data_IF_370330700950
#
_entry.id   IF_370330700950
#
_cell.length_a   1.000
_cell.length_b   1.000
_cell.length_c   1.000
_cell.angle_alpha   90.00
_cell.angle_beta   90.00
_cell.angle_gamma   90.00
#
_symmetry.space_group_name_H-M   'P 1'
#
loop_
_entity.id
_entity.type
_entity.pdbx_description
1 polymer ?
#
# COMPACT_ATOMS: atom_id res chain seq x y z
N UNK A 1 7.27 5.04 15.33
CA UNK A 1 6.46 6.38 14.71
C UNK A 1 6.66 5.58 13.09
N UNK A 2 5.84 6.06 12.52
CA UNK A 2 6.02 5.15 11.41
C UNK A 2 6.79 6.22 10.19
N UNK A 3 7.32 5.12 9.47
CA UNK A 3 8.30 5.35 8.31
C UNK A 3 7.77 6.80 7.22
N UNK A 4 6.71 6.62 7.01
CA UNK A 4 5.92 7.44 6.49
C UNK A 4 4.80 8.39 6.96
N UNK A 5 5.02 9.43 6.80
CA UNK A 5 4.27 10.52 7.35
C UNK A 5 2.56 10.33 5.73
N UNK A 6 1.73 10.34 6.75
CA UNK A 6 0.28 10.54 5.63
C UNK A 6 -0.32 12.06 6.39
N UNK A 7 -0.47 13.17 5.28
CA UNK A 7 -0.84 14.64 6.04
C UNK A 7 -2.47 15.25 6.07
N UNK A 8 -3.06 13.66 5.65
CA UNK A 8 -4.35 13.95 5.92
C UNK A 8 -5.39 12.40 6.11
N UNK A 9 -5.30 11.37 6.97
CA UNK A 9 -5.67 10.24 7.61
C UNK A 9 -7.05 10.03 5.81
N UNK A 10 -7.59 11.52 5.94
CA UNK A 10 -9.50 10.76 5.59
C UNK A 10 -8.84 11.17 3.92
N UNK A 11 -8.17 11.76 3.27
CA UNK A 11 -7.73 11.80 1.79
C UNK A 11 -6.64 10.62 1.64
N UNK A 12 -5.62 10.30 2.38
CA UNK A 12 -4.82 9.14 2.28
C UNK A 12 -3.37 10.01 1.51
N UNK A 13 -3.45 11.43 1.37
CA UNK A 13 -2.78 12.06 0.37
C UNK A 13 -1.17 12.13 0.88
N UNK A 14 -0.11 11.21 0.27
CA UNK A 14 1.05 11.70 0.57
C UNK A 14 1.71 13.06 -0.01
N UNK A 15 2.89 13.44 1.01
CA UNK A 15 3.80 14.84 0.72
C UNK A 15 4.59 14.33 -0.74
N UNK A 16 4.47 14.31 -2.03
CA UNK A 16 5.67 13.77 -2.98
C UNK A 16 7.49 14.05 -2.44
N UNK A 17 6.93 15.58 -2.02
CA UNK A 17 8.30 15.55 -1.67
C UNK A 17 9.14 15.17 -0.52
N UNK A 18 8.19 14.52 0.44
CA UNK A 18 8.87 14.07 1.68
C UNK A 18 8.58 12.70 1.44
N UNK A 19 7.86 12.10 0.45
CA UNK A 19 8.26 10.61 -0.34
C UNK A 19 9.39 10.90 -0.94
N UNK A 20 10.01 11.35 -1.85
CA UNK A 20 11.10 11.76 -2.28
C UNK A 20 11.98 11.74 -1.45
N UNK A 21 12.50 12.42 -0.73
CA UNK A 21 13.30 12.72 -0.01
C UNK A 21 13.87 11.49 1.00
N UNK A 22 12.75 10.65 1.10
CA UNK A 22 12.78 8.98 1.91
C UNK A 22 13.20 8.18 1.12
N UNK A 23 12.81 8.14 -0.06
CA UNK A 23 13.29 7.30 -1.11
C UNK A 23 14.67 7.94 -1.29
N UNK A 24 15.27 9.03 -1.60
CA UNK A 24 16.93 8.96 -1.36
C UNK A 24 17.42 8.58 0.15
N UNK A 25 16.96 8.76 0.34
CA UNK A 25 17.83 8.09 2.31
C UNK A 25 17.68 6.65 2.03
N UNK A 26 16.90 5.78 1.35
CA UNK A 26 17.55 4.18 1.06
C UNK A 26 17.75 4.00 0.08
N UNK A 27 18.02 4.65 -1.01
CA UNK A 27 18.65 4.80 -2.42
C UNK A 27 19.68 3.08 -1.98
N UNK A 28 21.36 3.61 -1.71
CA UNK A 28 21.93 3.05 -1.36
C UNK A 28 21.68 1.42 -0.82
N UNK A 29 20.82 1.56 0.68
CA UNK A 29 20.38 0.24 0.84
C UNK A 29 19.47 -0.72 0.07
N UNK A 30 18.79 0.16 -0.44
CA UNK A 30 17.95 -0.91 -1.78
C UNK A 30 18.96 -1.24 -3.04
N UNK A 31 19.96 -0.57 -3.28
CA UNK A 31 20.76 -0.61 -4.86
C UNK A 31 21.96 -1.67 -3.91
N UNK A 32 22.16 -1.93 -3.19
CA UNK A 32 23.57 -2.26 -2.98
C UNK A 32 23.14 -4.15 -1.92
N UNK A 33 21.74 -4.04 -1.61
CA UNK A 33 21.24 -5.16 -1.33
C UNK A 33 21.49 -6.57 -1.77
N UNK A 34 21.97 -7.82 -1.93
CA UNK A 34 22.53 -8.56 -2.26
C UNK A 34 21.29 -9.96 -1.47
N UNK A 35 20.77 -11.12 -2.45
CA UNK A 35 21.53 -11.20 -3.99
C UNK A 35 21.30 -10.55 -4.79
N UNK A 36 20.26 -10.01 -4.84
CA UNK A 36 19.28 -8.34 -5.53
C UNK A 36 19.15 -7.45 -4.83
N UNK A 37 18.75 -6.36 -5.52
CA UNK A 37 18.41 -5.16 -4.74
C UNK A 37 17.26 -5.07 -4.49
N UNK A 38 16.63 -4.98 -2.87
CA UNK A 38 16.22 -5.27 -2.11
C UNK A 38 15.79 -3.95 -1.49
N UNK A 39 14.88 -3.86 -0.19
CA UNK A 39 14.66 -2.95 0.98
C UNK A 39 13.55 -3.59 1.90
N UNK A 40 13.33 -4.18 2.87
CA UNK A 40 12.45 -4.30 4.06
C UNK A 40 12.37 -2.94 4.72
N UNK A 41 11.37 -2.29 4.82
CA UNK A 41 10.94 -1.08 5.70
C UNK A 41 10.13 -1.49 6.52
N UNK A 42 10.76 -1.49 7.82
CA UNK A 42 10.02 -1.45 9.37
C UNK A 42 8.92 -0.43 9.37
N UNK A 43 7.78 -0.67 10.13
CA UNK A 43 6.99 0.63 10.23
C UNK A 43 6.38 1.24 8.95
N UNK A 44 6.55 0.69 7.80
CA UNK A 44 6.03 1.87 6.55
C UNK A 44 4.99 2.47 6.97
N UNK A 45 3.99 2.21 7.65
CA UNK A 45 2.56 2.92 7.56
C UNK A 45 1.90 2.81 9.00
N UNK A 46 1.64 4.05 9.49
CA UNK A 46 1.20 4.80 10.80
C UNK A 46 0.14 3.13 11.14
N UNK A 47 0.21 2.47 12.31
CA UNK A 47 -0.17 1.22 12.92
C UNK A 47 -2.16 1.74 12.30
N UNK A 48 -2.43 2.37 12.84
CA UNK A 48 -4.30 3.32 13.00
C UNK A 48 -4.70 3.02 11.15
N UNK A 49 -3.78 3.26 10.65
CA UNK A 49 -4.28 3.02 9.17
C UNK A 49 -4.31 1.19 8.77
N UNK A 50 -3.77 0.74 9.46
CA UNK A 50 -3.34 -0.89 8.86
C UNK A 50 -4.11 -1.47 10.01
N UNK A 51 -5.24 -1.15 11.07
CA UNK A 51 -6.07 -1.69 11.81
C UNK A 51 -7.27 -1.32 11.25
N UNK A 52 -7.41 -0.09 10.32
CA UNK A 52 -8.76 0.20 9.92
C UNK A 52 -8.68 -0.42 8.67
N UNK A 53 -7.56 -0.90 7.63
CA UNK A 53 -7.75 -1.65 6.62
C UNK A 53 -8.35 -2.89 7.42
N UNK A 54 -7.70 -3.49 8.14
CA UNK A 54 -7.50 -4.93 8.71
C UNK A 54 -9.85 -4.90 9.53
N UNK A 55 -10.36 -4.02 9.81
CA UNK A 55 -11.48 -3.86 10.18
C UNK A 55 -12.10 -3.65 9.27
N UNK A 56 -11.96 -3.03 8.38
CA UNK A 56 -12.94 -3.16 6.70
C UNK A 56 -12.72 -3.68 5.57
N UNK A 57 -11.49 -4.25 5.42
CA UNK A 57 -11.16 -5.27 4.21
C UNK A 57 -12.45 -6.12 3.63
N UNK A 58 -12.56 -6.30 2.40
CA UNK A 58 -13.72 -7.20 2.14
C UNK A 58 -13.53 -8.89 2.80
N UNK A 59 -14.94 -9.16 3.61
CA UNK A 59 -15.13 -10.68 3.70
C UNK A 59 -15.00 -11.58 2.53
N UNK A 60 -15.83 -10.99 1.19
CA UNK A 60 -16.35 -11.23 0.10
C UNK A 60 -15.41 -10.85 -0.97
N UNK A 61 -15.66 -11.47 -1.92
CA UNK A 61 -15.14 -10.66 -3.37
C UNK A 61 -16.28 -9.60 -3.58
N UNK A 62 -15.72 -8.25 -4.74
CA UNK A 62 -16.88 -7.33 -5.08
C UNK A 62 -17.23 -7.89 -6.38
N UNK A 63 -17.85 -7.24 -7.25
CA UNK A 63 -18.65 -7.30 -8.23
C UNK A 63 -17.39 -7.84 -9.32
N UNK A 64 -15.96 -7.01 -9.19
CA UNK A 64 -15.46 -6.88 -10.19
C UNK A 64 -14.32 -7.83 -10.05
N UNK A 65 -14.20 -7.96 -8.92
CA UNK A 65 -13.05 -9.17 -8.24
C UNK A 65 -12.62 -10.31 -9.40
N UNK A 66 -11.62 -10.48 -9.70
CA UNK A 66 -11.08 -11.51 -10.56
C UNK A 66 -10.11 -12.60 -9.42
N UNK A 67 -10.66 -13.40 -9.43
CA UNK A 67 -9.77 -15.27 -8.34
C UNK A 67 -9.07 -15.33 -9.72
N UNK A 68 -7.39 -15.35 -9.51
CA UNK A 68 -6.72 -16.53 -10.68
C UNK A 68 -6.87 -18.13 -10.50
N UNK A 69 -6.95 -18.40 -11.34
CA UNK A 69 -5.96 -20.43 -11.48
C UNK A 69 -5.02 -20.14 -12.35
N UNK A 70 -4.35 -19.57 -12.43
CA UNK A 70 -2.94 -20.10 -13.13
C UNK A 70 -1.64 -19.96 -11.79
N UNK A 71 -1.35 -20.85 -12.17
CA UNK A 71 0.18 -21.51 -11.72
C UNK A 71 0.78 -20.11 -10.96
N UNK A 72 0.93 -19.00 -11.43
CA UNK A 72 1.97 -18.13 -11.11
C UNK A 72 1.05 -17.32 -9.90
N UNK A 73 -0.01 -17.62 -10.10
CA UNK A 73 -1.22 -16.08 -9.13
C UNK A 73 -2.25 -17.01 -8.59
N UNK A 74 -2.34 -18.63 -8.53
CA UNK A 74 -3.30 -19.89 -7.74
C UNK A 74 -3.86 -19.04 -6.78
N UNK A 75 -5.07 -18.84 -6.04
CA UNK A 75 -5.36 -18.22 -5.12
C UNK A 75 -5.64 -16.80 -5.10
N UNK A 76 -4.67 -16.00 -5.47
CA UNK A 76 -4.75 -14.27 -5.29
C UNK A 76 -6.52 -14.28 -6.01
N UNK A 77 -6.93 -13.19 -5.36
CA UNK A 77 -8.12 -12.00 -5.68
C UNK A 77 -7.97 -10.76 -5.81
N UNK A 78 -8.18 -10.18 -6.70
CA UNK A 78 -7.92 -8.47 -6.99
C UNK A 78 -9.00 -8.18 -6.63
N UNK A 79 -9.26 -6.87 -5.82
CA UNK A 79 -10.32 -6.13 -5.33
C UNK A 79 -10.39 -4.84 -6.02
N UNK A 80 -11.56 -4.18 -6.27
CA UNK A 80 -11.65 -3.06 -6.70
C UNK A 80 -11.67 -1.79 -5.36
N UNK A 81 -11.05 -0.89 -5.48
CA UNK A 81 -11.17 -0.07 -4.24
C UNK A 81 -12.44 1.12 -4.18
N UNK A 82 -12.96 0.56 -5.41
CA UNK A 82 -14.60 1.68 -5.86
C UNK A 82 -15.12 0.87 -5.02
N UNK A 83 -15.30 -0.42 -4.59
CA UNK A 83 -16.18 -1.01 -3.35
C UNK A 83 -16.00 -1.05 -2.10
N UNK A 84 -14.37 -0.13 -1.94
CA UNK A 84 -14.37 -0.01 -0.32
C UNK A 84 -14.96 1.07 0.34
N UNK A 85 -14.92 1.16 1.18
CA UNK A 85 -15.57 2.57 2.26
C UNK A 85 -14.44 3.74 1.57
N UNK A 86 -15.22 4.92 2.01
CA UNK A 86 -14.38 5.87 1.37
C UNK A 86 -13.31 6.54 2.00
N UNK A 87 -12.32 5.88 3.17
CA UNK A 87 -11.08 6.01 3.67
C UNK A 87 -10.43 4.98 2.86
N UNK A 88 -10.69 3.93 3.16
CA UNK A 88 -9.76 2.59 2.47
C UNK A 88 -9.86 3.24 0.95
N UNK A 89 -10.91 3.25 -0.29
CA UNK A 89 -10.78 3.66 -1.46
C UNK A 89 -9.76 4.95 -1.62
N UNK A 90 -10.01 5.93 -0.92
CA UNK A 90 -8.81 7.07 -0.74
C UNK A 90 -7.88 6.78 -0.47
N UNK A 91 -7.46 5.87 0.85
CA UNK A 91 -5.58 5.23 0.60
C UNK A 91 -5.18 4.42 -0.49
N UNK A 92 -6.06 3.45 -1.09
CA UNK A 92 -5.86 2.81 -1.93
C UNK A 92 -5.50 3.06 -3.20
N UNK A 93 -6.22 4.64 -3.78
CA UNK A 93 -6.14 5.67 -4.64
C UNK A 93 -4.66 6.24 -4.39
N UNK A 94 -4.40 6.40 -3.22
CA UNK A 94 -2.85 7.42 -3.14
C UNK A 94 -1.66 6.67 -3.10
N UNK A 95 -2.16 5.50 -3.22
CA UNK A 95 -1.06 4.14 -3.76
C UNK A 95 -0.59 4.72 -5.39
N UNK A 96 -1.50 4.32 -6.03
CA UNK A 96 -1.41 4.68 -7.61
C UNK A 96 -1.17 5.79 -7.99
N UNK A 97 0.35 6.12 -8.43
CA UNK A 97 0.81 6.95 -9.34
C UNK A 97 -0.60 7.36 -10.25
N UNK A 98 -0.50 8.93 -10.28
CA UNK A 98 -0.67 9.98 -11.44
C UNK A 98 0.04 9.85 -12.43
#
# INVERSE_FOLDING_TARGET
MSYLEINDPRYGQFDAEALRKRGLELRETYQNAAPFPHIAIDDFLPAQLLDLCLAEFPAKADPDSRTFDRDQERFKTSFNPDYLSPPLRAFFYSLNSR
#
